data_IF_274367105916
#
_entry.id   IF_274367105916
#
_cell.length_a   1.000
_cell.length_b   1.000
_cell.length_c   1.000
_cell.angle_alpha   90.00
_cell.angle_beta   90.00
_cell.angle_gamma   90.00
#
_symmetry.space_group_name_H-M   'P 1'
#
loop_
_entity.id
_entity.type
_entity.pdbx_description
1 polymer ?
#
# COMPACT_ATOMS: atom_id res chain seq x y z
N UNK A 1 22.83 17.81 -2.33
CA UNK A 1 22.66 18.95 -0.88
C UNK A 1 21.25 19.27 -0.74
N UNK A 2 20.45 19.84 -0.77
CA UNK A 2 19.44 20.78 -0.96
C UNK A 2 17.96 19.63 -0.66
N UNK A 3 18.22 18.47 -1.50
CA UNK A 3 17.60 17.49 -0.69
C UNK A 3 17.47 16.16 0.28
N UNK A 4 19.07 16.43 0.13
CA UNK A 4 19.62 15.37 1.29
C UNK A 4 19.69 16.49 2.63
N UNK A 5 19.36 17.91 2.79
CA UNK A 5 19.11 18.81 4.10
C UNK A 5 17.50 18.95 4.52
N UNK A 6 16.66 18.60 2.87
CA UNK A 6 14.83 18.45 3.31
C UNK A 6 15.13 16.97 3.97
N UNK A 7 15.61 15.86 3.28
CA UNK A 7 14.65 15.10 4.21
C UNK A 7 15.39 14.29 5.49
N UNK A 8 16.72 15.09 6.31
CA UNK A 8 17.03 15.18 7.17
C UNK A 8 15.93 16.25 8.35
N UNK A 9 15.30 16.63 7.52
CA UNK A 9 14.06 17.91 8.31
C UNK A 9 13.10 17.16 9.39
N UNK A 10 12.97 17.47 10.58
CA UNK A 10 12.11 16.84 11.56
C UNK A 10 10.57 16.15 10.84
N UNK A 11 9.73 17.40 10.26
CA UNK A 11 9.24 17.32 9.77
C UNK A 11 8.56 16.36 8.58
N UNK A 12 9.66 16.56 7.46
CA UNK A 12 9.68 15.01 6.46
C UNK A 12 9.96 13.79 7.25
N UNK A 13 10.90 13.71 8.06
CA UNK A 13 11.08 12.66 8.44
C UNK A 13 9.84 11.77 9.14
N UNK A 14 8.82 12.67 9.93
CA UNK A 14 7.84 12.44 10.44
C UNK A 14 6.32 11.86 9.47
N UNK A 15 6.60 12.79 8.78
CA UNK A 15 5.70 12.56 7.76
C UNK A 15 5.98 11.20 6.93
N UNK A 16 7.48 10.61 7.03
CA UNK A 16 7.65 9.35 6.53
C UNK A 16 7.31 7.97 7.26
N UNK A 17 8.06 8.67 8.49
CA UNK A 17 7.47 7.38 9.49
C UNK A 17 5.75 6.88 9.70
N UNK A 18 5.32 8.63 9.57
CA UNK A 18 3.79 8.05 9.48
C UNK A 18 3.25 7.33 8.23
N UNK A 19 3.81 7.61 7.02
CA UNK A 19 3.13 6.93 6.37
C UNK A 19 3.87 5.34 6.21
N UNK A 20 4.94 4.60 6.38
CA UNK A 20 5.27 3.72 6.32
C UNK A 20 4.60 3.10 7.64
N UNK A 21 4.38 3.63 8.79
CA UNK A 21 3.73 2.67 9.74
C UNK A 21 2.49 2.70 9.24
N UNK A 22 1.54 3.67 8.61
CA UNK A 22 0.40 3.11 8.27
C UNK A 22 0.41 2.05 7.26
N UNK A 23 1.20 2.09 5.95
CA UNK A 23 1.56 1.24 4.87
C UNK A 23 1.62 -0.25 5.38
N UNK A 24 3.00 -0.10 6.34
CA UNK A 24 2.86 -1.70 6.61
C UNK A 24 1.76 -2.17 7.46
N UNK A 25 1.22 -1.26 8.59
CA UNK A 25 0.22 -1.71 9.24
C UNK A 25 -1.32 -2.55 8.19
N UNK A 26 -1.79 -1.19 7.24
CA UNK A 26 -2.86 -1.73 6.41
C UNK A 26 -2.59 -2.96 5.72
N UNK A 27 -1.18 -3.03 4.96
CA UNK A 27 -0.82 -4.23 4.06
C UNK A 27 -0.84 -5.57 5.48
N UNK A 28 0.21 -5.47 6.53
CA UNK A 28 -0.03 -6.45 7.53
C UNK A 28 -1.40 -7.12 7.86
N UNK A 29 -2.29 -6.03 7.95
CA UNK A 29 -3.89 -6.27 8.37
C UNK A 29 -4.45 -6.64 7.65
N UNK A 30 -4.34 -6.25 5.55
CA UNK A 30 -4.96 -7.37 4.97
C UNK A 30 -4.48 -8.80 5.07
N UNK A 31 -3.11 -8.89 4.97
CA UNK A 31 -2.35 -9.77 4.44
C UNK A 31 -3.15 -11.11 5.45
N UNK A 32 -3.05 -10.85 6.99
CA UNK A 32 -3.68 -11.37 8.24
C UNK A 32 -5.01 -11.86 8.28
N UNK A 33 -5.94 -10.71 7.59
CA UNK A 33 -7.42 -11.02 7.59
C UNK A 33 -8.08 -12.14 6.39
N UNK A 34 -6.91 -12.34 5.62
CA UNK A 34 -7.09 -13.20 4.41
C UNK A 34 -6.25 -14.52 5.03
N UNK A 35 -5.61 -14.86 5.71
CA UNK A 35 -5.12 -15.99 6.62
C UNK A 35 -5.47 -16.54 7.25
N UNK A 36 -5.98 -15.28 8.72
CA UNK A 36 -6.18 -16.05 9.47
C UNK A 36 -8.16 -15.69 10.08
N UNK A 37 -8.39 -16.88 10.48
CA UNK A 37 -9.70 -16.73 10.68
C UNK A 37 -10.15 -15.37 11.96
N UNK A 38 -10.23 -14.59 11.74
CA UNK A 38 -10.70 -13.43 12.45
C UNK A 38 -11.91 -13.71 12.98
N UNK A 39 -12.94 -13.58 12.31
CA UNK A 39 -14.48 -13.54 12.40
C UNK A 39 -14.31 -15.08 13.44
N UNK A 40 -14.05 -16.36 13.08
CA UNK A 40 -14.25 -17.26 14.09
C UNK A 40 -13.78 -17.38 15.06
N UNK A 41 -12.40 -16.84 15.16
CA UNK A 41 -11.58 -16.46 16.75
C UNK A 41 -12.50 -15.33 17.71
N UNK A 42 -12.80 -14.18 16.89
CA UNK A 42 -13.02 -13.26 17.78
C UNK A 42 -14.82 -13.48 18.19
N UNK A 43 -15.32 -14.77 17.62
CA UNK A 43 -16.59 -14.99 18.00
C UNK A 43 -16.52 -15.96 19.58
N UNK A 44 -15.12 -16.63 19.58
CA UNK A 44 -15.20 -17.33 20.70
C UNK A 44 -15.72 -16.67 21.77
N UNK A 45 -16.29 -17.25 23.12
CA UNK A 45 -16.87 -16.86 24.21
C UNK A 45 -15.68 -15.33 24.88
N UNK A 46 -14.60 -15.95 25.32
CA UNK A 46 -13.76 -14.99 25.97
C UNK A 46 -12.55 -14.02 24.93
N UNK A 47 -12.78 -13.99 23.74
CA UNK A 47 -12.08 -13.17 22.87
C UNK A 47 -13.32 -11.81 22.64
N UNK A 48 -14.22 -12.59 22.67
CA UNK A 48 -15.37 -11.75 22.44
C UNK A 48 -15.69 -10.59 23.85
N UNK A 49 -15.62 -10.89 24.71
CA UNK A 49 -15.46 -10.07 25.46
C UNK A 49 -14.25 -8.95 25.58
N UNK A 50 -13.36 -9.26 24.66
CA UNK A 50 -12.06 -8.73 24.66
C UNK A 50 -12.05 -7.81 23.68
N UNK A 51 -12.37 -8.23 22.64
CA UNK A 51 -11.89 -7.96 21.08
C UNK A 51 -13.10 -7.53 20.96
N UNK A 52 -13.48 -6.39 20.26
CA UNK A 52 -14.40 -5.77 19.03
C UNK A 52 -14.74 -7.04 18.07
N UNK A 53 -16.06 -7.13 17.83
CA UNK A 53 -16.28 -8.10 16.68
C UNK A 53 -15.73 -7.27 15.19
N UNK A 54 -15.52 -8.99 14.45
CA UNK A 54 -14.81 -8.27 13.25
C UNK A 54 -16.45 -7.33 12.01
N UNK A 55 -15.01 -6.56 11.68
CA UNK A 55 -16.29 -5.51 10.98
C UNK A 55 -16.86 -4.89 11.51
N UNK A 56 -17.22 -4.46 12.54
CA UNK A 56 -17.97 -3.51 13.56
C UNK A 56 -17.19 -1.96 12.73
N UNK A 57 -17.95 -1.07 13.16
CA UNK A 57 -18.00 0.33 12.44
C UNK A 57 -16.97 1.46 13.31
N UNK A 58 -16.66 0.66 14.58
CA UNK A 58 -15.90 0.83 15.20
C UNK A 58 -14.19 0.29 14.89
N UNK A 59 -13.53 -0.88 13.97
CA UNK A 59 -12.60 -1.09 13.24
C UNK A 59 -12.42 0.10 12.38
N UNK A 60 -13.41 0.08 11.60
CA UNK A 60 -12.78 1.00 10.38
C UNK A 60 -12.26 2.52 10.86
N UNK A 61 -12.63 2.79 12.17
CA UNK A 61 -11.62 3.82 12.87
C UNK A 61 -10.24 3.63 13.29
N UNK A 62 -10.16 2.28 13.65
CA UNK A 62 -8.90 1.38 13.50
C UNK A 62 -7.87 2.01 12.02
N UNK A 63 -8.14 1.92 11.28
CA UNK A 63 -7.16 2.83 9.81
C UNK A 63 -6.70 4.58 10.02
N UNK A 64 -8.06 5.34 10.43
CA UNK A 64 -7.92 6.39 10.50
C UNK A 64 -6.80 6.87 11.64
N UNK A 65 -6.81 5.97 12.87
CA UNK A 65 -5.86 6.46 13.81
C UNK A 65 -4.58 6.03 13.27
N UNK A 66 -4.17 4.87 12.17
CA UNK A 66 -2.52 4.63 12.10
C UNK A 66 -1.73 5.93 11.60
N UNK A 67 -1.72 6.96 10.85
CA UNK A 67 -1.25 7.76 11.18
C UNK A 67 -1.23 8.84 12.48
N UNK A 68 -1.85 8.94 13.31
CA UNK A 68 -1.29 9.28 14.20
C UNK A 68 -0.35 8.18 15.42
N UNK A 69 -0.87 7.43 14.85
CA UNK A 69 0.13 5.99 15.73
C UNK A 69 1.72 6.10 15.55
N UNK A 70 1.77 6.27 14.13
CA UNK A 70 2.90 6.54 13.01
C UNK A 70 3.68 8.20 13.88
N UNK A 71 3.01 8.97 13.70
CA UNK A 71 3.36 10.17 14.30
C UNK A 71 3.73 10.38 15.83
N UNK A 72 3.37 9.41 16.66
CA UNK A 72 3.92 9.34 17.70
C UNK A 72 5.34 8.21 17.79
N UNK A 73 4.98 7.13 17.26
CA UNK A 73 6.37 6.73 16.99
C UNK A 73 7.48 7.19 16.58
N UNK A 74 7.10 8.54 15.71
CA UNK A 74 7.96 9.32 14.59
C UNK A 74 8.99 9.97 15.70
N UNK A 75 8.01 10.57 16.86
CA UNK A 75 8.33 11.55 17.98
C UNK A 75 9.39 11.09 18.49
N UNK A 76 9.09 9.79 19.28
CA UNK A 76 9.88 8.65 19.99
C UNK A 76 11.59 8.68 18.87
N UNK A 77 11.26 8.71 18.06
CA UNK A 77 12.51 7.81 17.16
C UNK A 77 13.07 9.23 16.92
N UNK A 78 13.05 10.63 17.07
CA UNK A 78 13.79 11.72 17.11
C UNK A 78 14.97 11.57 17.39
N UNK A 79 15.28 11.54 19.04
CA UNK A 79 16.43 11.39 19.25
C UNK A 79 17.38 10.35 18.62
N UNK A 80 17.10 8.90 18.60
CA UNK A 80 17.66 8.10 17.69
C UNK A 80 18.10 7.74 16.63
N UNK A 81 17.33 9.20 15.57
CA UNK A 81 17.49 8.69 14.45
C UNK A 81 19.07 8.79 13.93
N UNK A 82 19.73 9.31 14.17
CA UNK A 82 21.29 9.46 13.96
C UNK A 82 21.73 8.10 14.42
N UNK A 83 21.68 7.65 15.29
CA UNK A 83 22.27 6.39 15.92
C UNK A 83 22.20 5.37 14.83
N UNK A 84 20.55 5.19 15.04
CA UNK A 84 19.74 4.08 13.90
C UNK A 84 20.19 4.39 12.27
N UNK A 85 20.35 5.66 11.63
CA UNK A 85 21.25 5.53 10.21
C UNK A 85 22.13 4.77 10.66
N UNK A 86 22.73 5.28 11.30
CA UNK A 86 24.74 4.77 11.20
C UNK A 86 24.77 3.59 11.62
N UNK A 87 24.03 2.96 12.25
CA UNK A 87 24.16 1.87 12.65
C UNK A 87 23.81 0.82 10.92
N UNK A 88 24.89 -0.59 11.49
CA UNK A 88 24.66 -1.47 10.46
C UNK A 88 23.50 -2.38 10.89
N UNK A 89 23.31 -2.45 11.70
CA UNK A 89 21.72 -3.30 12.78
C UNK A 89 20.53 -2.34 12.81
N UNK A 90 20.81 -1.19 12.28
CA UNK A 90 19.69 -0.30 13.05
C UNK A 90 17.95 -0.96 12.84
N UNK A 91 17.73 -1.44 11.87
CA UNK A 91 16.84 -2.23 11.62
C UNK A 91 16.20 -3.08 12.75
N UNK A 92 17.31 -3.97 12.82
CA UNK A 92 17.20 -4.98 14.09
C UNK A 92 17.04 -4.04 15.37
N UNK A 93 18.13 -3.43 15.89
CA UNK A 93 17.64 -2.35 17.06
C UNK A 93 16.19 -1.98 17.04
N UNK A 94 15.42 -1.18 15.88
CA UNK A 94 14.44 -1.05 16.14
C UNK A 94 13.31 -2.03 16.35
N UNK A 95 13.67 -2.81 15.60
CA UNK A 95 13.05 -4.16 15.91
C UNK A 95 12.50 -4.48 17.29
N UNK A 96 13.54 -4.76 17.71
CA UNK A 96 14.11 -5.32 18.83
C UNK A 96 13.06 -4.60 20.10
N UNK A 97 13.37 -2.76 20.16
CA UNK A 97 12.56 -2.48 21.07
C UNK A 97 10.89 -2.42 20.59
N UNK A 98 10.69 -2.83 19.64
CA UNK A 98 9.07 -3.17 18.80
C UNK A 98 9.05 -4.54 20.14
N UNK A 99 9.69 -4.65 19.72
CA UNK A 99 9.51 -6.89 20.17
C UNK A 99 9.55 -7.01 21.93
N UNK A 100 10.73 -6.45 22.37
CA UNK A 100 11.20 -6.36 23.67
C UNK A 100 9.86 -5.21 24.54
N UNK A 101 9.99 -4.34 24.35
CA UNK A 101 8.89 -3.26 25.01
C UNK A 101 7.42 -3.12 24.60
N UNK A 102 7.12 -3.02 23.26
CA UNK A 102 5.93 -3.30 22.61
C UNK A 102 5.38 -4.15 22.65
N UNK A 103 5.79 -5.40 22.55
CA UNK A 103 4.99 -6.73 22.52
C UNK A 103 5.12 -7.21 23.95
N UNK A 104 6.48 -7.76 24.12
CA UNK A 104 6.69 -8.90 25.59
C UNK A 104 6.37 -7.95 26.76
N UNK A 105 6.96 -7.16 26.70
CA UNK A 105 6.82 -6.14 27.98
C UNK A 105 6.22 -4.64 28.40
N UNK A 106 5.46 -5.07 27.38
CA UNK A 106 4.08 -3.77 27.23
C UNK A 106 3.36 -3.24 28.38
N UNK A 107 3.46 -1.95 28.82
CA UNK A 107 2.77 -1.99 30.48
C UNK A 107 1.56 -2.06 30.48
N UNK A 108 0.82 -2.69 29.69
CA UNK A 108 -1.00 -3.33 29.15
C UNK A 108 -0.76 -4.84 29.44
N UNK A 109 -1.77 -5.34 29.95
CA UNK A 109 -2.39 -6.57 29.73
C UNK A 109 -2.66 -6.89 28.37
N UNK A 110 -2.22 -6.73 27.01
CA UNK A 110 -2.16 -6.60 25.78
C UNK A 110 -2.03 -7.90 25.50
N UNK A 111 -2.45 -9.01 24.63
CA UNK A 111 -1.97 -9.94 23.86
C UNK A 111 -0.74 -10.30 23.37
N UNK A 112 0.02 -11.41 23.97
CA UNK A 112 1.49 -11.71 23.48
C UNK A 112 2.20 -11.10 24.11
N UNK A 113 1.47 -10.36 25.33
CA UNK A 113 2.87 -9.27 26.46
C UNK A 113 2.68 -10.48 27.59
N UNK A 114 3.64 -10.54 28.63
CA UNK A 114 3.71 -11.12 29.77
C UNK A 114 2.66 -10.90 30.90
N UNK A 115 2.18 -9.48 30.70
CA UNK A 115 0.87 -9.26 31.36
C UNK A 115 -0.16 -10.01 30.79
N UNK A 116 -0.46 -10.03 29.70
CA UNK A 116 -1.48 -10.29 28.74
C UNK A 116 -1.58 -12.06 29.17
N UNK A 117 -0.56 -12.55 29.08
CA UNK A 117 -0.26 -14.04 29.86
C UNK A 117 -0.47 -14.20 31.25
N UNK A 118 -0.18 -13.36 32.00
CA UNK A 118 -0.89 -13.62 33.45
C UNK A 118 -2.29 -12.84 33.66
N UNK A 119 -2.36 -11.80 33.17
CA UNK A 119 -3.73 -10.90 34.10
C UNK A 119 -4.99 -11.20 33.12
N UNK A 120 -4.79 -11.68 32.10
CA UNK A 120 -5.90 -11.99 30.90
C UNK A 120 -6.98 -13.22 31.54
N UNK A 121 -7.66 -13.21 30.89
CA UNK A 121 -8.54 -14.93 30.70
C UNK A 121 -7.94 -15.44 29.20
N UNK A 122 -7.42 -14.73 28.48
CA UNK A 122 -7.21 -15.13 27.09
C UNK A 122 -6.52 -16.46 27.23
N UNK A 123 -6.72 -17.85 26.01
CA UNK A 123 -6.05 -18.95 25.63
C UNK A 123 -4.57 -18.34 25.43
N UNK A 124 -3.78 -19.32 25.96
CA UNK A 124 -2.31 -19.31 25.67
C UNK A 124 -1.85 -18.85 24.00
N UNK A 125 -2.84 -20.33 23.34
CA UNK A 125 -2.33 -20.18 21.66
C UNK A 125 -3.04 -18.61 20.95
N UNK A 126 -3.91 -18.10 21.53
CA UNK A 126 -4.42 -16.81 20.98
C UNK A 126 -3.18 -15.97 21.19
N UNK A 127 -2.58 -16.19 22.15
CA UNK A 127 -1.39 -15.16 22.46
C UNK A 127 -0.21 -15.06 21.26
N UNK A 128 -0.48 -16.49 20.56
CA UNK A 128 0.92 -16.97 19.47
C UNK A 128 -0.26 -16.86 18.07
N UNK A 129 -1.40 -16.57 18.00
CA UNK A 129 -2.32 -16.49 16.95
C UNK A 129 -2.24 -15.14 16.09
N UNK A 130 -2.50 -14.02 16.90
CA UNK A 130 -2.06 -12.52 16.29
C UNK A 130 -0.54 -12.31 16.15
N UNK A 131 0.38 -12.95 17.03
CA UNK A 131 1.95 -12.86 16.90
C UNK A 131 2.61 -12.47 15.64
N UNK A 132 2.31 -13.67 14.75
CA UNK A 132 2.94 -13.22 13.47
C UNK A 132 2.51 -11.80 12.86
N UNK A 133 1.41 -11.82 12.74
CA UNK A 133 0.88 -10.73 12.11
C UNK A 133 1.59 -9.36 12.54
N UNK A 134 1.89 -8.83 14.54
CA UNK A 134 2.41 -7.81 15.00
C UNK A 134 4.09 -7.78 14.38
N UNK A 135 4.89 -9.19 14.67
CA UNK A 135 6.15 -9.06 14.10
C UNK A 135 6.64 -8.79 13.18
N UNK A 136 5.27 -9.38 11.84
CA UNK A 136 6.08 -9.02 10.67
C UNK A 136 5.79 -7.78 10.40
N UNK A 137 4.55 -6.74 10.53
CA UNK A 137 3.89 -5.69 10.55
C UNK A 137 4.76 -4.63 11.47
N UNK A 138 6.39 -5.07 12.30
CA UNK A 138 6.71 -4.15 13.43
C UNK A 138 8.35 -4.32 12.64
N UNK A 139 8.56 -6.00 12.07
CA UNK A 139 9.55 -5.82 11.17
C UNK A 139 10.03 -5.03 9.83
N UNK A 140 8.47 -5.09 9.12
CA UNK A 140 8.69 -4.60 8.06
C UNK A 140 8.63 -3.09 7.98
N UNK A 141 8.04 -2.27 9.06
CA UNK A 141 7.88 -1.06 9.36
C UNK A 141 9.63 -0.36 9.67
N UNK A 142 10.31 -1.35 10.35
CA UNK A 142 11.48 -1.35 11.21
C UNK A 142 12.95 -1.43 10.00
N UNK A 143 12.65 -2.05 9.21
CA UNK A 143 13.23 -2.30 7.60
C UNK A 143 12.87 -1.22 6.71
N UNK A 144 11.39 -0.73 6.91
CA UNK A 144 11.61 0.53 5.76
C UNK A 144 11.86 2.02 6.29
N UNK A 145 11.96 2.02 7.41
CA UNK A 145 12.40 3.06 8.24
C UNK A 145 13.72 3.63 8.33
N UNK A 146 14.49 2.23 8.64
CA UNK A 146 16.15 2.00 8.55
C UNK A 146 16.43 2.46 7.31
N UNK A 147 15.90 1.93 5.96
CA UNK A 147 16.13 2.46 4.44
C UNK A 147 16.07 3.58 4.24
N UNK A 148 14.95 4.35 4.73
CA UNK A 148 14.74 5.98 4.57
C UNK A 148 15.62 6.57 5.18
N UNK A 149 15.94 6.10 6.40
CA UNK A 149 16.66 7.03 7.22
C UNK A 149 18.38 6.84 6.64
N UNK A 150 18.58 5.82 5.88
CA UNK A 150 19.89 5.45 5.53
C UNK A 150 20.50 5.93 4.17
N UNK A 151 18.82 6.15 3.66
CA UNK A 151 18.91 6.72 1.83
C UNK A 151 17.98 7.49 1.58
N UNK A 152 18.13 8.77 2.51
CA UNK A 152 17.14 9.65 2.39
C UNK A 152 16.10 10.45 0.66
N UNK A 153 17.33 10.34 -0.10
CA UNK A 153 17.30 10.53 -1.52
C UNK A 153 16.39 9.52 -2.20
N UNK A 154 16.05 8.28 -1.50
CA UNK A 154 15.52 7.09 -2.05
C UNK A 154 16.11 5.94 -2.20
N UNK A 155 15.33 4.85 -1.83
CA UNK A 155 15.95 3.17 -1.90
C UNK A 155 16.50 2.83 -3.10
N UNK A 156 15.85 3.62 -4.30
CA UNK A 156 16.26 3.42 -6.09
C UNK A 156 18.39 3.15 -5.99
N UNK A 157 18.97 4.42 -5.47
CA UNK A 157 20.19 4.01 -5.60
C UNK A 157 21.06 2.63 -4.63
N UNK A 158 20.55 2.16 -3.52
CA UNK A 158 20.34 1.01 -3.05
C UNK A 158 20.20 -0.51 -3.61
N UNK A 159 19.22 -0.41 -4.33
CA UNK A 159 18.39 -1.33 -4.81
C UNK A 159 19.41 -2.01 -6.06
N UNK A 160 18.91 -3.43 -6.50
CA UNK A 160 19.43 -3.60 -8.11
C UNK A 160 18.47 -2.85 -9.35
N UNK A 161 19.23 -2.24 -10.34
CA UNK A 161 18.79 -1.55 -10.96
C UNK A 161 16.87 -1.87 -11.33
N UNK A 162 17.00 -3.21 -11.89
CA UNK A 162 15.92 -3.58 -12.58
C UNK A 162 15.14 -3.86 -11.36
N UNK A 163 15.15 -3.77 -10.05
CA UNK A 163 14.74 -4.22 -8.69
C UNK A 163 13.73 -2.61 -8.77
N UNK A 164 14.64 -1.49 -8.79
CA UNK A 164 14.40 -0.36 -8.66
C UNK A 164 13.08 0.24 -9.80
N UNK A 165 13.01 -0.12 -10.83
CA UNK A 165 12.02 0.27 -11.89
C UNK A 165 11.07 -1.01 -11.82
N UNK A 166 11.17 -2.14 -11.39
CA UNK A 166 10.01 -2.58 -11.47
C UNK A 166 8.76 -2.55 -10.02
N UNK A 167 9.41 -1.98 -9.14
CA UNK A 167 9.03 -1.47 -7.75
C UNK A 167 8.10 -0.31 -8.45
N UNK A 168 8.76 0.65 -9.13
CA UNK A 168 8.32 2.45 -9.74
C UNK A 168 7.06 1.64 -10.77
N UNK A 169 7.45 0.48 -12.03
CA UNK A 169 6.31 0.65 -12.24
C UNK A 169 5.36 -0.20 -11.99
N UNK A 170 5.29 -1.19 -10.92
CA UNK A 170 3.94 -1.39 -10.14
C UNK A 170 3.61 -0.22 -9.33
N UNK A 171 3.94 0.72 -9.15
CA UNK A 171 3.19 1.73 -8.44
C UNK A 171 2.58 2.35 -9.15
N UNK A 172 2.99 2.52 -10.72
CA UNK A 172 2.96 3.81 -11.44
C UNK A 172 1.62 3.10 -11.87
N UNK A 173 1.39 1.96 -12.25
CA UNK A 173 0.41 0.97 -12.43
C UNK A 173 -0.86 1.04 -11.52
N UNK A 174 -0.64 0.92 -10.44
CA UNK A 174 -1.81 0.95 -9.16
C UNK A 174 -1.93 2.47 -9.31
N UNK A 175 -1.66 3.48 -9.48
CA UNK A 175 -1.61 4.97 -9.70
C UNK A 175 -2.91 5.46 -10.86
N UNK A 176 -2.47 4.10 -12.24
CA UNK A 176 -3.30 4.31 -13.45
C UNK A 176 -4.37 3.55 -13.24
N UNK A 177 -4.61 2.80 -11.75
CA UNK A 177 -5.37 1.43 -11.52
C UNK A 177 -6.42 2.67 -11.03
N UNK A 178 -5.97 3.70 -10.22
CA UNK A 178 -6.94 4.44 -9.22
C UNK A 178 -7.88 5.26 -10.66
N UNK A 179 -7.27 6.04 -11.33
CA UNK A 179 -7.96 6.35 -12.92
C UNK A 179 -9.33 5.79 -12.87
N UNK A 180 -8.92 4.72 -13.42
CA UNK A 180 -10.01 3.58 -13.63
C UNK A 180 -11.15 3.53 -12.99
N UNK A 181 -10.85 3.36 -11.89
CA UNK A 181 -11.91 3.34 -10.93
C UNK A 181 -12.48 4.79 -10.63
N UNK A 182 -11.86 5.54 -10.81
CA UNK A 182 -12.69 6.77 -10.90
C UNK A 182 -13.45 7.06 -12.28
N UNK A 183 -13.42 7.29 -13.15
CA UNK A 183 -13.80 7.29 -14.27
C UNK A 183 -15.39 6.47 -14.21
N UNK A 184 -14.75 5.17 -13.58
CA UNK A 184 -16.20 3.99 -13.62
C UNK A 184 -17.04 4.43 -12.70
N UNK A 185 -16.86 5.35 -11.70
CA UNK A 185 -17.73 5.16 -10.67
C UNK A 185 -18.37 6.78 -11.18
N UNK A 186 -17.74 8.05 -11.94
CA UNK A 186 -18.34 8.32 -12.37
C UNK A 186 -19.63 8.12 -13.63
N UNK A 187 -18.65 7.67 -14.66
CA UNK A 187 -19.34 7.17 -15.34
C UNK A 187 -20.76 5.78 -15.20
N UNK A 188 -21.20 5.72 -13.62
CA UNK A 188 -21.97 4.94 -13.10
C UNK A 188 -23.14 5.87 -12.56
N UNK A 189 -22.76 6.88 -11.91
CA UNK A 189 -23.31 7.79 -11.36
C UNK A 189 -23.93 8.44 -12.78
N UNK A 190 -23.49 9.15 -13.91
CA UNK A 190 -23.85 9.75 -15.37
C UNK A 190 -24.76 8.83 -15.47
N UNK A 191 -24.91 7.73 -15.15
CA UNK A 191 -25.73 6.35 -16.17
C UNK A 191 -27.15 6.42 -15.06
N UNK A 192 -27.29 7.01 -13.97
CA UNK A 192 -27.58 6.12 -12.96
C UNK A 192 -27.78 4.86 -12.40
N UNK A 193 -26.91 4.05 -12.42
CA UNK A 193 -26.42 3.24 -12.01
C UNK A 193 -26.56 3.13 -10.82
N UNK A 194 -27.22 1.48 -10.31
CA UNK A 194 -27.13 1.08 -9.08
C UNK A 194 -25.65 0.78 -8.54
N UNK A 195 -24.99 1.31 -7.34
CA UNK A 195 -23.52 0.76 -7.16
C UNK A 195 -23.77 -0.08 -5.74
N UNK A 196 -23.47 -1.19 -6.50
CA UNK A 196 -23.19 -2.28 -5.47
C UNK A 196 -21.98 -2.66 -5.51
N UNK A 197 -21.93 -2.69 -3.66
CA UNK A 197 -20.24 -3.23 -3.76
C UNK A 197 -20.17 -4.66 -3.88
N UNK A 198 -20.91 -5.51 -3.58
CA UNK A 198 -20.79 -6.84 -3.78
C UNK A 198 -20.52 -7.30 -5.41
N UNK A 199 -21.42 -6.40 -5.68
CA UNK A 199 -21.78 -7.32 -7.74
C UNK A 199 -20.04 -6.56 -7.92
N UNK A 200 -19.93 -5.23 -7.34
CA UNK A 200 -18.40 -4.47 -8.37
C UNK A 200 -17.25 -5.41 -7.76
N UNK A 201 -17.32 -6.16 -7.07
CA UNK A 201 -16.34 -6.74 -5.83
C UNK A 201 -16.32 -8.14 -7.03
N UNK A 202 -17.45 -8.62 -7.95
CA UNK A 202 -17.02 -10.05 -8.33
C UNK A 202 -15.79 -9.93 -9.78
N UNK A 203 -15.03 -11.20 -10.01
CA UNK A 203 -14.05 -11.24 -10.61
C UNK A 203 -14.21 -11.17 -11.69
N UNK A 204 -15.67 -11.09 -12.67
CA UNK A 204 -16.11 -10.50 -13.75
C UNK A 204 -15.99 -9.17 -13.90
N UNK A 205 -16.14 -8.37 -12.85
CA UNK A 205 -16.27 -6.77 -13.31
C UNK A 205 -14.77 -6.18 -13.06
N UNK A 206 -13.95 -6.95 -11.65
CA UNK A 206 -12.71 -7.19 -11.25
C UNK A 206 -11.57 -6.60 -12.93
N UNK A 207 -11.77 -8.65 -13.72
CA UNK A 207 -11.11 -8.78 -14.38
C UNK A 207 -11.12 -7.52 -15.81
N UNK A 208 -12.08 -7.12 -15.64
CA UNK A 208 -12.28 -5.94 -16.93
C UNK A 208 -10.67 -4.98 -16.84
N UNK A 209 -10.36 -5.00 -15.30
CA UNK A 209 -9.10 -4.01 -15.44
C UNK A 209 -7.49 -4.73 -15.27
N UNK A 210 -7.73 -5.91 -15.28
CA UNK A 210 -6.43 -7.03 -15.08
C UNK A 210 -5.83 -7.07 -16.61
N UNK A 211 -6.64 -6.63 -17.84
CA UNK A 211 -5.62 -6.61 -18.82
C UNK A 211 -4.80 -5.19 -18.82
N UNK A 212 -5.63 -4.34 -18.97
CA UNK A 212 -5.60 -2.53 -18.74
C UNK A 212 -3.64 -2.70 -17.91
N UNK A 213 -4.58 -3.07 -16.71
CA UNK A 213 -3.62 -2.77 -15.44
C UNK A 213 -2.09 -3.58 -15.85
N UNK A 214 -1.91 -4.87 -16.51
CA UNK A 214 -0.69 -5.36 -16.72
C UNK A 214 -0.06 -4.50 -18.10
N UNK A 215 -0.93 -4.27 -18.98
CA UNK A 215 -0.37 -3.69 -20.16
C UNK A 215 0.35 -2.22 -19.51
N UNK A 216 -0.41 -1.55 -18.84
CA UNK A 216 0.41 -0.01 -18.32
C UNK A 216 1.59 -0.60 -17.44
N UNK A 217 1.42 -1.37 -16.25
CA UNK A 217 2.92 -1.67 -15.88
C UNK A 217 3.53 -2.32 -16.77
N UNK A 218 3.41 -3.21 -17.94
CA UNK A 218 4.67 -3.32 -18.86
C UNK A 218 5.46 -2.24 -19.73
N UNK A 219 4.02 -1.11 -20.51
CA UNK A 219 4.58 0.00 -20.53
C UNK A 219 5.53 0.75 -20.30
N UNK A 220 5.20 1.15 -18.62
CA UNK A 220 5.70 2.05 -17.85
C UNK A 220 7.33 1.52 -17.88
N UNK A 221 7.11 -0.10 -17.37
CA UNK A 221 9.14 -0.86 -17.50
C UNK A 221 9.38 -0.14 -18.68
N UNK A 222 8.83 -0.50 -19.34
CA UNK A 222 9.75 -0.40 -21.22
C UNK A 222 10.38 1.34 -21.18
N UNK A 223 9.13 1.85 -20.49
CA UNK A 223 9.46 3.60 -20.81
C UNK A 223 10.69 3.65 -19.75
N UNK A 224 10.48 3.48 -18.59
CA UNK A 224 11.94 3.48 -17.69
C UNK A 224 13.27 2.50 -18.08
N UNK A 225 13.19 1.32 -18.88
CA UNK A 225 14.22 1.06 -19.54
C UNK A 225 14.98 1.58 -20.71
N UNK A 226 14.22 2.13 -21.28
CA UNK A 226 14.67 2.73 -22.59
C UNK A 226 14.54 4.43 -22.38
N UNK A 227 15.89 5.03 -22.77
CA UNK A 227 15.83 6.59 -22.70
C UNK A 227 15.39 7.33 -24.05
N UNK A 228 15.24 6.29 -25.27
CA UNK A 228 14.79 6.75 -26.70
C UNK A 228 13.26 6.78 -26.16
N UNK A 229 12.39 5.64 -25.73
CA UNK A 229 11.20 5.87 -25.76
C UNK A 229 10.55 6.60 -24.77
N UNK A 230 10.93 7.53 -23.36
CA UNK A 230 10.90 8.95 -23.03
C UNK A 230 10.98 10.11 -23.99
N UNK A 231 11.91 9.97 -24.99
CA UNK A 231 12.09 11.14 -25.76
C UNK A 231 10.79 11.73 -26.87
N UNK A 232 9.91 10.49 -26.54
CA UNK A 232 8.59 10.41 -27.20
C UNK A 232 7.66 11.79 -26.77
N UNK A 233 6.72 12.05 -27.78
CA UNK A 233 6.23 13.46 -27.32
C UNK A 233 5.09 12.58 -26.44
N UNK A 234 5.36 13.58 -25.16
CA UNK A 234 3.98 12.92 -24.04
C UNK A 234 2.23 12.36 -24.84
N UNK A 235 1.99 13.73 -26.05
CA UNK A 235 1.27 13.27 -27.03
C UNK A 235 0.95 11.97 -27.39
N UNK A 236 2.08 11.25 -27.71
CA UNK A 236 1.90 10.20 -28.72
C UNK A 236 2.12 8.71 -27.83
N UNK A 237 2.86 9.34 -26.76
CA UNK A 237 2.95 8.36 -25.59
C UNK A 237 1.35 7.93 -25.33
N UNK A 238 -0.09 8.82 -24.47
CA UNK A 238 -0.82 8.86 -24.64
C UNK A 238 -1.84 8.60 -25.24
N UNK A 239 -1.76 8.34 -26.50
CA UNK A 239 -2.85 8.35 -27.55
C UNK A 239 -2.39 6.83 -27.78
N UNK A 240 -1.22 6.42 -27.62
CA UNK A 240 -0.73 4.71 -27.62
C UNK A 240 -1.19 3.98 -26.47
N UNK A 241 -0.98 4.89 -25.52
CA UNK A 241 -1.84 3.72 -24.00
C UNK A 241 -3.37 4.29 -24.09
N UNK A 242 -3.86 4.84 -24.47
CA UNK A 242 -5.57 5.15 -25.04
C UNK A 242 -5.69 4.70 -25.41
N UNK A 243 -5.46 4.22 -27.16
CA UNK A 243 -5.69 3.60 -28.08
C UNK A 243 -5.60 1.94 -26.84
N UNK A 244 -4.50 1.38 -26.68
CA UNK A 244 -4.65 -0.05 -26.44
C UNK A 244 -5.46 -0.02 -25.46
N UNK A 245 -5.32 0.82 -24.22
CA UNK A 245 -6.74 0.05 -22.98
C UNK A 245 -8.00 0.55 -23.75
N UNK A 246 -8.50 0.93 -24.80
CA UNK A 246 -10.09 1.09 -25.00
C UNK A 246 -9.87 -0.17 -25.69
N UNK A 247 -9.39 -0.86 -26.50
CA UNK A 247 -9.36 -2.10 -27.05
C UNK A 247 -9.44 -3.22 -26.13
N UNK A 248 -8.70 -2.85 -25.29
CA UNK A 248 -8.45 -4.41 -24.16
C UNK A 248 -10.00 -4.02 -23.44
N UNK A 249 -10.39 -2.50 -22.77
CA UNK A 249 -11.41 -3.02 -22.39
C UNK A 249 -12.51 -3.03 -23.01
N UNK A 250 -13.02 -2.74 -24.21
CA UNK A 250 -13.93 -3.31 -25.43
C UNK A 250 -13.57 -4.85 -26.01
N UNK A 251 -12.40 -5.65 -25.88
CA UNK A 251 -12.29 -6.83 -26.06
C UNK A 251 -12.80 -7.75 -24.91
N UNK A 252 -12.66 -6.73 -24.16
CA UNK A 252 -13.09 -7.75 -22.24
C UNK A 252 -14.17 -7.53 -22.04
N UNK A 253 -15.29 -6.70 -22.70
CA UNK A 253 -16.96 -6.55 -22.47
C UNK A 253 -17.17 -7.66 -23.51
N UNK A 254 -16.92 -7.78 -24.92
CA UNK A 254 -17.06 -8.65 -25.80
C UNK A 254 -17.29 -10.07 -25.65
N UNK A 255 -16.19 -10.17 -24.60
CA UNK A 255 -15.93 -11.96 -24.27
C UNK A 255 -17.03 -12.20 -22.80
N UNK A 256 -17.17 -11.27 -22.01
CA UNK A 256 -17.67 -11.83 -20.72
C UNK A 256 -19.18 -10.90 -20.82
N UNK A 257 -19.45 -10.13 -21.71
CA UNK A 257 -20.73 -9.39 -21.38
C UNK A 257 -21.32 -9.58 -23.13
N UNK A 258 -22.88 -9.42 -23.10
CA UNK A 258 -23.93 -9.53 -24.59
C UNK A 258 -23.08 -7.92 -25.62
N UNK A 259 -21.99 -7.86 -25.25
CA UNK A 259 -21.70 -6.48 -26.02
C UNK A 259 -20.80 -5.70 -25.50
N UNK A 260 -19.89 -5.18 -26.19
CA UNK A 260 -19.17 -3.73 -25.94
C UNK A 260 -19.80 -2.74 -25.52
N UNK A 261 -19.93 -2.32 -24.45
CA UNK A 261 -20.24 -0.69 -24.83
C UNK A 261 -18.75 0.29 -25.05
N UNK A 262 -19.03 0.71 -25.79
CA UNK A 262 -18.43 1.22 -26.87
C UNK A 262 -17.96 2.97 -26.01
N UNK A 263 -19.04 3.53 -25.91
CA UNK A 263 -18.98 5.03 -25.17
C UNK A 263 -17.96 3.99 -23.96
N UNK A 264 -18.23 3.52 -23.02
CA UNK A 264 -17.56 2.84 -21.63
C UNK A 264 -15.93 3.01 -22.49
N UNK A 265 -15.46 2.26 -23.62
CA UNK A 265 -14.42 1.85 -23.44
C UNK A 265 -13.65 2.64 -24.13
N UNK A 266 -14.26 3.86 -24.81
CA UNK A 266 -13.64 5.17 -25.11
C UNK A 266 -13.31 5.74 -23.88
N UNK A 267 -14.34 6.15 -23.20
CA UNK A 267 -14.09 7.09 -21.82
C UNK A 267 -13.24 6.77 -20.61
N UNK A 268 -13.43 5.59 -20.35
CA UNK A 268 -12.58 4.39 -19.21
C UNK A 268 -10.90 4.94 -19.52
N UNK A 269 -10.20 4.89 -20.38
CA UNK A 269 -8.99 5.10 -20.32
C UNK A 269 -8.26 6.00 -20.63
N UNK A 270 -9.22 7.31 -20.57
CA UNK A 270 -8.87 8.91 -20.68
C UNK A 270 -7.91 9.11 -19.47
N UNK A 271 -8.35 8.95 -18.48
CA UNK A 271 -7.79 9.46 -16.91
C UNK A 271 -6.32 8.54 -16.75
N UNK A 272 -6.59 6.84 -16.89
CA UNK A 272 -5.46 5.78 -16.74
C UNK A 272 -4.15 6.50 -17.84
N UNK A 273 -4.50 6.77 -18.90
CA UNK A 273 -3.54 7.22 -19.76
C UNK A 273 -2.93 8.55 -19.86
N UNK A 274 -3.54 9.58 -19.27
CA UNK A 274 -3.11 10.87 -18.99
C UNK A 274 -1.96 10.63 -17.88
N UNK A 275 -2.65 9.82 -16.66
CA UNK A 275 -1.68 9.49 -15.28
C UNK A 275 -0.48 8.79 -15.82
N UNK A 276 -0.40 7.70 -16.54
CA UNK A 276 0.93 6.88 -16.95
C UNK A 276 1.43 8.19 -17.18
N UNK A 277 1.15 8.83 -18.63
CA UNK A 277 1.76 9.86 -19.25
C UNK A 277 2.59 10.87 -18.72
N UNK A 278 1.85 11.20 -17.45
CA UNK A 278 2.43 12.33 -16.78
C UNK A 278 3.39 11.51 -15.84
N UNK A 279 3.38 10.08 -15.08
CA UNK A 279 4.07 9.56 -14.05
C UNK A 279 5.95 9.50 -15.31
N UNK A 280 5.36 9.34 -16.51
CA UNK A 280 6.59 8.59 -17.30
C UNK A 280 7.35 9.46 -17.79
N UNK A 281 6.79 11.04 -18.09
CA UNK A 281 7.20 11.92 -19.24
C UNK A 281 7.98 12.96 -18.16
N UNK A 282 7.62 12.65 -16.65
CA UNK A 282 8.91 13.57 -15.70
C UNK A 282 10.66 13.53 -16.22
N UNK A 283 11.28 14.80 -16.53
CA UNK A 283 12.48 15.09 -16.80
C UNK A 283 13.08 14.76 -15.63
N UNK A 284 14.23 14.21 -15.46
CA UNK A 284 14.99 14.21 -14.65
C UNK A 284 15.65 15.49 -15.06
N UNK A 285 15.16 16.66 -13.84
CA UNK A 285 16.17 17.44 -13.55
C UNK A 285 17.91 16.85 -13.33
N UNK A 286 18.47 17.35 -14.37
CA UNK A 286 20.05 17.32 -14.87
C UNK A 286 20.57 18.08 -13.24
#
# INVERSE_FOLDING_TARGET
>A
MIKEKAARSIPIFLIRVMIIHTLTYFIAGILASNILDYRSVFHLPVIHDYMVEFGATSVFWGSFIQPIRGLVIGLVLIPFRSFLANCKYGWLYLWLIFVGIGIVSTPAAAPSSIEGIVYTKLPLWYHFFGLPEILTQTLAFSVLVYLYMRHPTGIRDALPRMFGVILQSFAGACFTFIGYAVVSIIFAIARNAEINAEANMSLKVQGLFVAPFICNFVIITLLNLDNYLREVKPIIIFLIIFLINAILVAAYQQIFWDGANIAYAIITPILPAWITTVISSKKMSK
#
